data_IF_129815327510
#
_entry.id   IF_129815327510
#
_cell.length_a   1.000
_cell.length_b   1.000
_cell.length_c   1.000
_cell.angle_alpha   90.00
_cell.angle_beta   90.00
_cell.angle_gamma   90.00
#
_symmetry.space_group_name_H-M   'P 1'
#
loop_
_entity.id
_entity.type
_entity.pdbx_description
1 polymer ?
#
# COMPACT_ATOMS: atom_id res chain seq x y z
N UNK A 1 24.69 -14.76 -15.80
CA UNK A 1 24.37 -14.05 -14.21
C UNK A 1 23.72 -13.08 -14.23
N UNK A 2 23.50 -12.24 -15.67
CA UNK A 2 23.18 -10.78 -15.77
C UNK A 2 21.18 -10.87 -15.00
N UNK A 3 20.65 -12.34 -15.88
CA UNK A 3 18.73 -12.02 -15.78
C UNK A 3 18.34 -12.73 -14.68
N UNK A 4 19.29 -13.19 -13.15
CA UNK A 4 18.32 -13.53 -12.29
C UNK A 4 18.61 -12.14 -11.16
N UNK A 5 19.72 -11.23 -11.48
CA UNK A 5 19.40 -9.68 -11.16
C UNK A 5 18.19 -9.20 -11.56
N UNK A 6 18.03 -9.08 -12.71
CA UNK A 6 17.01 -8.12 -13.05
C UNK A 6 15.48 -8.86 -12.27
N UNK A 7 15.27 -10.28 -12.47
CA UNK A 7 14.24 -10.89 -11.69
C UNK A 7 13.72 -10.38 -10.28
N UNK A 8 14.82 -10.70 -9.56
CA UNK A 8 15.02 -9.77 -7.90
C UNK A 8 14.64 -8.57 -8.17
N UNK A 9 15.41 -7.41 -8.96
CA UNK A 9 14.63 -6.17 -8.65
C UNK A 9 13.59 -5.94 -9.07
N UNK A 10 13.23 -6.61 -10.41
CA UNK A 10 11.88 -6.74 -10.66
C UNK A 10 10.89 -7.17 -9.53
N UNK A 11 11.01 -8.09 -8.81
CA UNK A 11 10.14 -8.51 -7.71
C UNK A 11 10.12 -7.90 -6.70
N UNK A 12 11.74 -7.02 -6.25
CA UNK A 12 11.38 -6.27 -5.34
C UNK A 12 10.65 -5.07 -5.75
N UNK A 13 10.94 -4.51 -6.75
CA UNK A 13 10.30 -3.24 -7.13
C UNK A 13 8.37 -3.62 -7.09
N UNK A 14 7.62 -4.43 -7.66
CA UNK A 14 6.51 -4.80 -7.51
C UNK A 14 6.31 -5.19 -6.10
N UNK A 15 6.66 -5.76 -5.38
CA UNK A 15 6.96 -6.02 -4.15
C UNK A 15 6.44 -4.74 -2.88
N UNK A 16 7.62 -3.82 -3.14
CA UNK A 16 7.82 -2.51 -2.77
C UNK A 16 6.58 -1.80 -2.92
N UNK A 17 6.21 -1.70 -4.30
CA UNK A 17 5.25 -0.80 -4.65
C UNK A 17 3.37 -1.27 -4.27
N UNK A 18 3.46 -2.13 -4.14
CA UNK A 18 2.01 -3.17 -3.09
C UNK A 18 2.27 -2.52 -1.97
N UNK A 19 3.37 -2.81 -1.38
CA UNK A 19 3.08 -2.07 -0.07
C UNK A 19 3.47 -0.24 0.09
N UNK A 20 3.42 0.31 -0.94
CA UNK A 20 3.37 1.75 -0.48
C UNK A 20 2.03 2.04 -1.19
N UNK A 21 1.37 1.10 -1.96
CA UNK A 21 -0.23 1.46 -2.15
C UNK A 21 -0.77 1.55 -0.92
N UNK A 22 -0.43 0.38 -0.39
CA UNK A 22 -1.42 0.08 0.90
C UNK A 22 -0.95 1.09 2.16
N UNK A 23 0.09 1.29 1.76
CA UNK A 23 0.35 2.51 3.12
C UNK A 23 0.12 3.81 2.93
N UNK A 24 -0.05 3.97 1.47
CA UNK A 24 -0.73 5.87 1.12
C UNK A 24 -2.45 5.50 1.19
N UNK A 25 -2.94 3.99 1.04
CA UNK A 25 -4.35 4.23 1.39
C UNK A 25 -4.81 3.94 2.52
N UNK A 26 -4.03 3.43 3.70
CA UNK A 26 -3.82 4.07 4.94
C UNK A 26 -3.31 5.54 5.42
N UNK A 27 -2.86 6.13 5.16
CA UNK A 27 -2.53 7.25 5.09
C UNK A 27 -3.45 8.70 4.84
N UNK A 28 -4.27 8.11 3.30
CA UNK A 28 -5.08 8.62 3.02
C UNK A 28 -6.83 8.66 4.21
N UNK A 29 -7.29 7.24 4.74
CA UNK A 29 -7.69 6.93 5.39
C UNK A 29 -7.91 7.57 6.43
N UNK A 30 -6.54 7.69 7.11
CA UNK A 30 -6.20 8.48 8.50
C UNK A 30 -6.24 10.00 8.31
N UNK A 31 -5.74 10.41 6.98
CA UNK A 31 -5.79 12.07 6.64
C UNK A 31 -7.45 12.23 6.46
N UNK A 32 -8.55 11.82 5.93
CA UNK A 32 -9.71 11.73 5.80
C UNK A 32 -10.67 11.68 6.88
N UNK A 33 -9.84 11.51 8.74
CA UNK A 33 -10.09 10.92 9.57
C UNK A 33 -11.08 10.07 9.78
N UNK A 34 -10.57 8.74 9.32
CA UNK A 34 -11.08 7.18 8.95
C UNK A 34 -10.24 6.68 9.95
N UNK A 35 -10.77 5.11 9.83
CA UNK A 35 -9.40 4.69 10.70
C UNK A 35 -9.42 3.04 9.61
N UNK A 36 -8.51 2.60 9.49
CA UNK A 36 -8.59 1.57 8.45
C UNK A 36 -8.66 0.28 9.25
N UNK A 37 -10.01 -0.70 8.99
CA UNK A 37 -10.05 -2.06 9.35
C UNK A 37 -9.09 -2.92 9.05
N UNK A 38 -9.04 -4.08 9.73
CA UNK A 38 -8.25 -4.94 9.51
C UNK A 38 -8.05 -6.03 7.88
N UNK A 39 -9.31 -5.77 7.55
CA UNK A 39 -9.59 -6.01 6.28
C UNK A 39 -8.69 -5.16 5.06
N UNK A 40 -8.23 -3.90 5.69
CA UNK A 40 -7.93 -2.80 5.11
C UNK A 40 -8.40 -2.09 3.85
N UNK A 41 -10.03 -2.03 4.88
CA UNK A 41 -11.19 -1.30 4.28
C UNK A 41 -10.99 0.04 5.24
N UNK A 42 -11.13 1.07 4.58
CA UNK A 42 -11.62 2.58 5.21
C UNK A 42 -12.43 2.72 6.21
N UNK A 43 -13.01 2.74 7.44
CA UNK A 43 -13.98 3.30 8.00
C UNK A 43 -14.21 4.54 8.71
N UNK A 44 -15.30 5.16 8.77
CA UNK A 44 -15.54 6.34 10.20
C UNK A 44 -14.78 7.30 9.25
N UNK A 45 -14.69 7.50 8.05
CA UNK A 45 -14.68 8.30 7.25
C UNK A 45 -15.99 9.50 7.51
N UNK A 46 -15.51 10.50 8.06
CA UNK A 46 -16.69 11.87 7.74
C UNK A 46 -17.30 11.62 6.58
N UNK A 47 -18.39 10.82 6.05
CA UNK A 47 -18.73 11.57 4.74
C UNK A 47 -18.78 12.96 4.91
N UNK A 48 -18.49 13.55 3.78
CA UNK A 48 -19.25 14.94 3.37
C UNK A 48 -20.57 15.20 3.52
#
# INVERSE_FOLDING_TARGET
MGKTVILLVFGASVYIGMQLERRLAEERCLSAGGAPDARGVCTGVAAP
#
